data_IF_066209064578
#
_entry.id   IF_066209064578
#
_cell.length_a   1.000
_cell.length_b   1.000
_cell.length_c   1.000
_cell.angle_alpha   90.00
_cell.angle_beta   90.00
_cell.angle_gamma   90.00
#
_symmetry.space_group_name_H-M   'P 1'
#
loop_
_entity.id
_entity.type
_entity.pdbx_description
1 polymer ?
#
# COMPACT_ATOMS: atom_id res chain seq x y z
N UNK A 1 7.20 -6.62 -11.87
CA UNK A 1 6.71 -5.48 -10.84
C UNK A 1 5.18 -4.99 -11.16
N UNK A 2 4.34 -4.78 -10.57
CA UNK A 2 2.77 -4.54 -10.83
C UNK A 2 2.36 -2.98 -11.10
N UNK A 3 3.63 -1.73 -11.30
CA UNK A 3 4.10 -0.77 -11.24
C UNK A 3 3.38 -0.66 -12.99
N UNK A 4 3.95 -1.43 -13.86
CA UNK A 4 3.89 -1.24 -15.37
C UNK A 4 2.58 -0.91 -15.40
N UNK A 5 1.70 -2.22 -15.33
CA UNK A 5 0.36 -2.51 -15.35
C UNK A 5 -0.61 -1.05 -14.79
N UNK A 6 -0.12 -0.81 -13.23
CA UNK A 6 -1.03 0.23 -12.81
C UNK A 6 -0.76 2.11 -13.72
N UNK A 7 0.60 1.77 -14.04
CA UNK A 7 0.63 3.01 -14.81
C UNK A 7 -0.18 2.96 -16.21
N UNK A 8 -0.21 1.34 -16.94
CA UNK A 8 -1.04 1.96 -18.53
C UNK A 8 -2.57 2.12 -18.25
N UNK A 9 -3.03 1.48 -16.96
CA UNK A 9 -4.49 1.61 -16.57
C UNK A 9 -4.92 2.94 -16.13
N UNK A 10 -4.16 4.08 -15.73
CA UNK A 10 -4.15 5.04 -15.35
C UNK A 10 -3.58 6.16 -16.87
N UNK A 11 -2.81 5.64 -17.50
CA UNK A 11 -2.61 6.19 -18.49
C UNK A 11 -3.87 6.55 -20.22
N UNK A 12 -4.26 4.77 -19.43
CA UNK A 12 -5.52 4.19 -20.71
C UNK A 12 -7.15 5.00 -20.26
N UNK A 13 -6.79 5.09 -18.93
CA UNK A 13 -8.35 5.73 -19.42
C UNK A 13 -8.22 7.11 -17.81
N UNK A 14 -9.88 7.63 -17.56
CA UNK A 14 -10.00 8.39 -16.13
C UNK A 14 -10.41 7.59 -15.18
N UNK A 15 -9.35 7.43 -14.47
CA UNK A 15 -8.97 6.35 -13.07
C UNK A 15 -7.87 7.10 -12.18
N UNK A 16 -8.39 7.16 -10.77
CA UNK A 16 -7.88 7.25 -9.96
C UNK A 16 -6.93 6.00 -8.86
N UNK A 17 -6.06 5.95 -8.32
CA UNK A 17 -5.66 5.36 -7.41
C UNK A 17 -5.19 5.52 -6.69
N UNK A 18 -5.17 4.81 -5.22
CA UNK A 18 -4.20 5.24 -4.32
C UNK A 18 -2.84 4.11 -3.88
N UNK A 19 -1.63 4.51 -4.40
CA UNK A 19 -0.51 4.41 -4.01
C UNK A 19 0.61 5.04 -3.47
N UNK A 20 1.61 4.50 -2.83
CA UNK A 20 2.62 5.26 -2.30
C UNK A 20 3.26 5.94 -2.72
N UNK A 21 3.77 7.58 -2.78
CA UNK A 21 4.38 8.86 -3.45
C UNK A 21 5.58 8.24 -3.76
N UNK A 22 6.10 7.50 -2.90
CA UNK A 22 7.57 6.77 -2.95
C UNK A 22 7.75 5.98 -4.07
N UNK A 23 6.99 5.12 -4.37
CA UNK A 23 6.88 4.20 -5.76
C UNK A 23 6.26 4.74 -6.80
N UNK A 24 6.16 6.16 -6.34
CA UNK A 24 5.38 6.90 -8.13
C UNK A 24 6.53 7.93 -8.31
N UNK A 25 7.19 7.94 -7.64
CA UNK A 25 8.04 9.19 -7.45
C UNK A 25 9.06 9.61 -9.14
N UNK A 26 9.13 8.34 -9.31
CA UNK A 26 9.98 8.73 -11.04
C UNK A 26 9.00 9.47 -12.07
N UNK A 27 7.56 8.52 -11.95
CA UNK A 27 6.57 8.83 -12.65
C UNK A 27 6.04 10.70 -12.66
N UNK A 28 5.86 11.10 -11.43
CA UNK A 28 5.46 12.15 -10.95
C UNK A 28 6.86 13.17 -11.79
N UNK A 29 8.12 13.10 -11.02
CA UNK A 29 9.17 13.65 -11.91
C UNK A 29 8.96 13.22 -13.28
N UNK A 30 8.56 12.86 -13.89
CA UNK A 30 8.50 12.43 -15.17
C UNK A 30 7.47 13.01 -16.15
N UNK A 31 6.66 13.99 -15.22
CA UNK A 31 5.14 14.35 -15.67
C UNK A 31 4.08 13.11 -15.92
N UNK A 32 4.77 11.70 -16.06
CA UNK A 32 3.72 10.45 -16.54
C UNK A 32 2.18 10.38 -15.63
N UNK A 33 2.45 10.88 -14.44
CA UNK A 33 1.42 10.89 -13.14
C UNK A 33 1.36 12.28 -12.45
N UNK A 34 0.36 12.82 -11.92
CA UNK A 34 0.23 14.07 -10.92
C UNK A 34 -0.68 13.44 -9.96
N UNK A 35 -0.30 13.81 -8.82
CA UNK A 35 -0.95 13.59 -7.14
C UNK A 35 -1.65 14.44 -6.88
N UNK A 36 -3.15 13.96 -6.22
CA UNK A 36 -3.65 14.54 -5.53
C UNK A 36 -3.73 15.39 -4.40
N UNK A 37 -3.44 16.10 -3.78
CA UNK A 37 -3.30 17.05 -2.65
C UNK A 37 -4.59 16.49 -1.89
N UNK A 38 -5.43 15.43 -1.35
CA UNK A 38 -6.54 14.95 -0.18
C UNK A 38 -5.58 14.74 0.67
N UNK A 39 -6.26 14.98 1.68
CA UNK A 39 -5.96 14.97 2.58
C UNK A 39 -6.55 13.49 3.24
N UNK A 40 -6.10 12.33 3.53
CA UNK A 40 -6.53 11.23 4.19
C UNK A 40 -5.95 11.17 5.31
N UNK A 41 -7.01 11.11 5.93
CA UNK A 41 -6.94 11.24 7.61
C UNK A 41 -6.47 9.33 7.97
N UNK A 42 -5.96 8.88 7.13
CA UNK A 42 -5.22 7.46 7.64
C UNK A 42 -3.84 7.51 8.13
N UNK A 43 -3.46 6.92 9.49
CA UNK A 43 -2.09 6.69 9.72
C UNK A 43 -1.13 6.01 8.97
N UNK A 44 -0.23 6.58 8.76
CA UNK A 44 1.28 6.09 8.00
C UNK A 44 0.82 4.96 8.35
N UNK A 45 1.14 3.60 6.82
CA UNK A 45 1.00 2.30 6.79
C UNK A 45 2.28 1.66 7.44
N UNK A 46 2.76 1.12 8.24
CA UNK A 46 3.70 0.43 8.86
C UNK A 46 4.54 -0.46 7.95
N UNK A 47 5.51 0.06 7.39
CA UNK A 47 6.18 -1.05 6.85
C UNK A 47 7.38 -1.41 7.76
N UNK A 48 7.18 -3.04 7.17
CA UNK A 48 8.43 -3.81 8.80
C UNK A 48 8.44 -4.85 8.06
N UNK A 49 9.58 -5.96 8.97
CA UNK A 49 10.48 -6.86 8.53
C UNK A 49 9.41 -8.11 9.36
N UNK A 50 9.08 -8.73 8.49
CA UNK A 50 8.41 -10.38 9.11
C UNK A 50 9.44 -10.95 9.20
N UNK A 51 9.54 -11.70 10.20
CA UNK A 51 10.54 -13.18 10.61
C UNK A 51 9.14 -14.24 11.24
N UNK A 52 10.29 -15.18 10.86
CA UNK A 52 9.97 -16.66 11.71
C UNK A 52 10.07 -16.58 13.12
N UNK A 53 9.23 -16.76 14.26
CA UNK A 53 9.61 -16.75 15.44
C UNK A 53 10.92 -17.25 16.01
N UNK A 54 11.12 -18.54 15.64
CA UNK A 54 12.08 -19.67 15.65
C UNK A 54 13.08 -19.05 14.65
N UNK A 55 13.43 -18.17 13.90
CA UNK A 55 14.24 -18.01 12.83
C UNK A 55 15.94 -17.48 13.46
N UNK A 56 16.41 -18.69 13.16
CA UNK A 56 18.45 -18.57 13.22
C UNK A 56 18.92 -17.95 12.29
N UNK A 57 19.45 -16.60 11.69
CA UNK A 57 19.63 -15.98 10.66
C UNK A 57 21.40 -16.58 10.49
N UNK A 58 21.72 -16.46 9.27
CA UNK A 58 22.83 -16.71 8.73
C UNK A 58 23.70 -15.10 8.84
N UNK A 59 25.13 -15.40 9.35
CA UNK A 59 25.85 -14.03 9.70
C UNK A 59 25.41 -13.12 8.73
N UNK A 60 25.60 -13.39 7.06
CA UNK A 60 25.00 -12.86 5.80
C UNK A 60 23.85 -11.77 6.29
N UNK A 61 22.76 -12.95 6.96
CA UNK A 61 21.46 -12.04 6.60
C UNK A 61 21.24 -11.66 7.89
N UNK A 62 21.97 -11.67 9.07
CA UNK A 62 22.36 -10.86 10.15
C UNK A 62 22.48 -9.20 9.64
N UNK A 63 24.00 -9.40 8.86
CA UNK A 63 24.55 -8.24 8.76
C UNK A 63 23.65 -6.98 8.08
N UNK A 64 22.75 -7.91 6.40
CA UNK A 64 21.62 -7.09 5.58
C UNK A 64 20.82 -6.61 6.84
N UNK A 65 20.36 -7.76 7.69
CA UNK A 65 18.64 -6.85 8.36
C UNK A 65 19.45 -5.49 9.53
N UNK A 66 20.65 -5.92 9.81
CA UNK A 66 20.83 -4.44 10.28
C UNK A 66 21.68 -3.55 9.66
N UNK A 67 22.21 -3.37 8.24
CA UNK A 67 22.42 -2.60 7.85
C UNK A 67 20.67 -1.98 7.11
N UNK A 68 19.29 -2.51 6.91
CA UNK A 68 18.25 -2.25 6.72
C UNK A 68 17.89 -0.95 7.73
N UNK A 69 18.04 -2.05 9.30
CA UNK A 69 18.02 -1.21 10.12
C UNK A 69 18.77 0.25 10.88
N UNK A 70 19.93 0.26 9.89
CA UNK A 70 20.83 1.57 10.06
C UNK A 70 20.51 3.01 9.21
N UNK A 71 20.29 1.72 7.82
CA UNK A 71 19.90 3.17 7.27
C UNK A 71 18.46 4.04 7.17
N UNK A 72 17.74 4.17 8.45
CA UNK A 72 16.73 4.98 8.97
C UNK A 72 15.45 5.35 7.71
N UNK A 73 15.17 3.73 7.18
CA UNK A 73 14.25 3.73 5.84
C UNK A 73 12.61 3.97 6.34
N UNK A 74 13.15 4.23 7.56
CA UNK A 74 11.51 4.44 8.09
C UNK A 74 11.44 6.50 8.32
N UNK A 75 12.39 6.96 8.12
CA UNK A 75 11.84 8.52 7.65
C UNK A 75 11.39 9.19 6.93
N UNK A 76 11.24 8.92 6.04
CA UNK A 76 9.87 9.63 5.14
C UNK A 76 8.52 8.86 5.37
N UNK A 77 8.38 7.75 6.49
CA UNK A 77 7.04 6.94 6.41
C UNK A 77 6.93 7.21 8.24
N UNK A 78 7.23 8.28 8.48
CA UNK A 78 6.73 7.97 10.46
C UNK A 78 7.57 8.01 11.36
N UNK A 79 8.66 7.85 11.23
CA UNK A 79 9.50 7.90 12.16
C UNK A 79 10.08 5.85 12.56
N UNK A 80 10.37 5.96 13.20
CA UNK A 80 10.74 4.26 14.36
C UNK A 80 9.52 4.64 15.69
N UNK A 81 8.46 4.41 15.28
CA UNK A 81 7.48 3.56 15.85
C UNK A 81 7.62 2.43 16.50
N UNK A 82 7.85 2.27 17.97
CA UNK A 82 8.19 1.06 18.19
C UNK A 82 6.92 0.17 17.77
N UNK A 83 6.94 -0.69 16.85
CA UNK A 83 5.42 -1.69 16.21
C UNK A 83 5.62 -2.72 17.06
N UNK A 84 6.49 -2.73 18.00
CA UNK A 84 6.58 -4.78 18.92
C UNK A 84 4.96 -4.53 19.73
N UNK A 85 5.07 -3.28 20.05
CA UNK A 85 4.04 -3.29 21.23
C UNK A 85 2.44 -3.45 20.42
N UNK A 86 2.00 -3.41 18.87
CA UNK A 86 0.99 -2.45 18.52
C UNK A 86 0.15 -3.18 17.76
N UNK A 87 0.56 -4.61 17.60
CA UNK A 87 -0.40 -5.46 17.13
C UNK A 87 -1.67 -6.09 17.63
N UNK A 88 -1.77 -5.83 18.98
CA UNK A 88 -2.79 -5.99 19.35
C UNK A 88 -3.83 -4.97 19.67
N UNK A 89 -4.11 -4.03 19.09
CA UNK A 89 -5.24 -2.89 19.51
C UNK A 89 -5.50 -2.46 18.00
N UNK A 90 -4.70 -2.87 17.04
CA UNK A 90 -5.40 -2.49 15.70
C UNK A 90 -6.91 -2.21 15.10
N UNK A 91 -7.30 -1.33 15.25
CA UNK A 91 -8.92 -1.13 14.88
C UNK A 91 -9.15 -2.31 14.17
N UNK A 92 -9.72 -3.15 13.66
CA UNK A 92 -9.73 -3.65 12.32
C UNK A 92 -10.95 -2.19 11.46
N UNK A 93 -10.62 -1.78 10.31
CA UNK A 93 -10.78 -1.05 9.72
C UNK A 93 -12.67 -0.66 9.62
N UNK A 94 -13.08 0.10 10.10
CA UNK A 94 -14.78 0.32 9.82
C UNK A 94 -14.99 -0.10 8.37
N UNK A 95 -14.17 -0.51 7.23
CA UNK A 95 -14.25 -0.67 6.10
C UNK A 95 -14.61 -2.27 5.86
N UNK A 96 -14.08 -3.02 7.26
CA UNK A 96 -14.34 -4.69 7.11
C UNK A 96 -15.72 -4.70 7.63
N UNK A 97 -16.76 -4.01 8.19
CA UNK A 97 -17.80 -4.04 8.74
C UNK A 97 -18.41 -3.58 7.77
N UNK A 98 -18.17 -2.60 7.14
CA UNK A 98 -19.29 -2.04 5.70
C UNK A 98 -19.68 -3.12 4.84
N UNK A 99 -18.33 -3.91 4.41
CA UNK A 99 -18.75 -4.66 3.24
C UNK A 99 -19.69 -5.98 3.70
N UNK A 100 -20.01 -6.04 4.72
CA UNK A 100 -20.86 -6.91 5.37
C UNK A 100 -22.20 -6.39 5.08
N UNK A 101 -22.33 -4.94 4.67
CA UNK A 101 -24.18 -4.18 4.63
C UNK A 101 -23.92 -3.51 3.01
N UNK A 102 -23.34 -3.72 2.70
CA UNK A 102 -23.63 -3.53 0.50
C UNK A 102 -24.18 -4.61 0.23
N UNK A 103 -25.47 -4.72 0.06
CA UNK A 103 -26.44 -5.27 -0.83
C UNK A 103 -25.85 -5.42 -2.03
N UNK A 104 -26.00 -7.41 -2.13
CA UNK A 104 -25.66 -7.85 -2.80
C UNK A 104 -25.66 -7.12 -4.79
N UNK A 105 -24.73 -6.97 -5.12
CA UNK A 105 -24.64 -6.66 -6.60
C UNK A 105 -25.91 -6.98 -7.62
N UNK A 106 -26.87 -6.16 -7.95
CA UNK A 106 -28.11 -6.69 -9.16
C UNK A 106 -27.46 -6.94 -9.91
N UNK A 107 -28.28 -7.74 -10.69
CA UNK A 107 -27.27 -8.27 -12.11
C UNK A 107 -27.61 -7.30 -12.86
N UNK A 108 -26.80 -6.69 -13.46
CA UNK A 108 -26.71 -5.79 -14.42
C UNK A 108 -27.24 -6.34 -15.94
N UNK A 109 -28.72 -5.98 -15.95
CA UNK A 109 -29.41 -6.09 -17.68
C UNK A 109 -27.97 -5.98 -18.34
N UNK A 110 -27.73 -7.41 -19.15
CA UNK A 110 -26.64 -7.14 -20.13
C UNK A 110 -27.85 -5.98 -20.99
N UNK A 111 -27.02 -5.25 -21.44
CA UNK A 111 -27.98 -4.57 -22.81
C UNK A 111 -27.76 -5.27 -24.32
N UNK A 112 -29.02 -5.68 -24.78
CA UNK A 112 -28.60 -6.53 -25.92
C UNK A 112 -28.00 -5.41 -26.96
N UNK A 113 -27.39 -5.97 -27.38
CA UNK A 113 -26.83 -5.16 -28.85
C UNK A 113 -27.63 -5.63 -29.92
N UNK A 114 -28.59 -4.69 -30.12
CA UNK A 114 -29.25 -5.51 -31.53
C UNK A 114 -28.20 -4.89 -32.67
N UNK A 115 -27.89 -6.24 -33.79
CA UNK A 115 -27.47 -5.89 -34.71
C UNK A 115 -27.99 -4.82 -35.81
#
# INVERSE_FOLDING_TARGET
SSMILVRELLQSNDRLTLISSAQVAAEVEKGVLFEIPVPLDDAPRPIGLTVRKDWHPTEAQRDFVDALRRNDWAAPFGGKQDVAQSVEGYPRSPQTERAQLLPEPQPVKAASRTR
#
